data_IF_732407907366
#
_entry.id   IF_732407907366
#
_cell.length_a   1.000
_cell.length_b   1.000
_cell.length_c   1.000
_cell.angle_alpha   90.00
_cell.angle_beta   90.00
_cell.angle_gamma   90.00
#
_symmetry.space_group_name_H-M   'P 1'
#
loop_
_entity.id
_entity.type
_entity.pdbx_description
1 polymer ?
#
# COMPACT_ATOMS: atom_id res chain seq x y z
N UNK A 1 -21.87 -53.78 -43.71
CA UNK A 1 -20.48 -54.12 -42.01
C UNK A 1 -21.08 -52.66 -41.27
N UNK A 2 -21.70 -52.08 -41.67
CA UNK A 2 -21.84 -50.39 -40.96
C UNK A 2 -23.62 -49.96 -40.45
N UNK A 3 -24.01 -51.19 -40.68
CA UNK A 3 -25.60 -50.57 -40.30
C UNK A 3 -25.98 -51.55 -39.03
N UNK A 4 -25.50 -52.79 -38.48
CA UNK A 4 -25.71 -54.00 -37.41
C UNK A 4 -24.74 -52.95 -35.77
N UNK A 5 -23.53 -52.33 -36.01
CA UNK A 5 -22.82 -51.36 -35.11
C UNK A 5 -24.12 -50.28 -34.86
N UNK A 6 -24.83 -49.56 -34.94
CA UNK A 6 -25.78 -48.55 -35.51
C UNK A 6 -26.84 -49.14 -34.08
N UNK A 7 -27.62 -50.25 -33.76
CA UNK A 7 -28.66 -51.08 -33.16
C UNK A 7 -28.50 -51.37 -32.18
N UNK A 8 -27.00 -52.03 -31.60
CA UNK A 8 -26.22 -52.06 -30.51
C UNK A 8 -26.51 -51.01 -29.50
N UNK A 9 -25.75 -49.77 -30.09
CA UNK A 9 -26.33 -48.41 -29.68
C UNK A 9 -27.12 -47.75 -28.74
N UNK A 10 -28.64 -48.12 -29.20
CA UNK A 10 -29.67 -47.82 -29.06
C UNK A 10 -30.07 -48.84 -27.83
N UNK A 11 -29.98 -49.59 -28.04
CA UNK A 11 -30.25 -50.43 -26.85
C UNK A 11 -29.55 -50.39 -25.57
N UNK A 12 -28.70 -49.54 -25.18
CA UNK A 12 -27.96 -49.57 -24.26
C UNK A 12 -28.11 -47.76 -23.36
N UNK A 13 -29.08 -47.68 -23.95
CA UNK A 13 -29.69 -46.20 -23.40
C UNK A 13 -31.31 -46.81 -22.47
N UNK A 14 -31.58 -47.73 -22.43
CA UNK A 14 -32.79 -47.81 -21.74
C UNK A 14 -32.90 -48.91 -20.88
N UNK A 15 -31.49 -49.28 -20.06
CA UNK A 15 -31.48 -49.87 -18.73
C UNK A 15 -30.65 -49.28 -17.77
N UNK A 16 -31.32 -48.09 -17.63
CA UNK A 16 -31.26 -46.83 -16.40
C UNK A 16 -31.58 -48.21 -15.26
N UNK A 17 -30.58 -48.31 -14.52
CA UNK A 17 -31.06 -49.18 -13.00
C UNK A 17 -31.38 -48.22 -12.40
N UNK A 18 -32.45 -48.89 -11.75
CA UNK A 18 -33.50 -48.18 -10.70
C UNK A 18 -32.61 -47.80 -9.76
N UNK A 19 -31.54 -48.24 -9.41
CA UNK A 19 -30.60 -47.75 -8.24
C UNK A 19 -29.94 -46.63 -8.75
N UNK A 20 -30.02 -46.19 -9.87
CA UNK A 20 -29.06 -45.17 -10.31
C UNK A 20 -29.90 -43.66 -10.73
N UNK A 21 -31.19 -44.16 -10.90
CA UNK A 21 -32.52 -43.11 -10.72
C UNK A 21 -32.47 -42.69 -9.33
N UNK A 22 -32.51 -43.40 -8.93
CA UNK A 22 -32.85 -43.43 -7.64
C UNK A 22 -31.54 -42.44 -6.91
N UNK A 23 -30.61 -42.87 -6.94
CA UNK A 23 -29.34 -41.70 -6.52
C UNK A 23 -29.01 -40.42 -7.12
N UNK A 24 -29.61 -40.15 -8.17
CA UNK A 24 -29.79 -39.26 -9.33
C UNK A 24 -30.26 -37.98 -8.24
N UNK A 25 -32.26 -39.22 -8.20
CA UNK A 25 -33.20 -38.43 -7.45
C UNK A 25 -32.72 -37.81 -6.12
N UNK A 26 -31.84 -38.44 -5.38
CA UNK A 26 -31.77 -38.36 -3.72
C UNK A 26 -30.86 -37.21 -3.76
N UNK A 27 -29.52 -36.83 -4.67
CA UNK A 27 -28.48 -35.95 -4.88
C UNK A 27 -29.74 -34.84 -5.64
N UNK A 28 -30.74 -34.66 -6.16
CA UNK A 28 -31.06 -33.34 -6.45
C UNK A 28 -32.17 -33.09 -5.23
N UNK A 29 -32.95 -34.04 -4.51
CA UNK A 29 -33.43 -33.64 -3.22
C UNK A 29 -32.47 -33.16 -2.39
N UNK A 30 -31.17 -33.95 -2.22
CA UNK A 30 -30.33 -33.19 -0.97
C UNK A 30 -29.81 -31.72 -1.54
N UNK A 31 -29.23 -31.32 -2.50
CA UNK A 31 -29.39 -30.08 -3.67
C UNK A 31 -30.00 -29.02 -3.37
N UNK A 32 -32.09 -29.01 -3.42
CA UNK A 32 -32.59 -28.45 -3.59
C UNK A 32 -33.07 -28.00 -1.92
N UNK A 33 -32.93 -29.06 -1.11
CA UNK A 33 -33.06 -28.80 0.41
C UNK A 33 -31.53 -27.93 0.91
N UNK A 34 -30.06 -28.38 0.31
CA UNK A 34 -29.41 -26.72 0.80
C UNK A 34 -29.49 -25.50 -0.30
N UNK A 35 -30.41 -25.72 -1.20
CA UNK A 35 -30.54 -24.36 -1.94
C UNK A 35 -31.67 -23.21 -0.77
N UNK A 36 -32.47 -24.33 -0.31
CA UNK A 36 -33.73 -23.79 0.27
C UNK A 36 -33.57 -23.08 1.63
N UNK A 37 -32.66 -24.18 2.67
CA UNK A 37 -32.09 -23.60 3.51
C UNK A 37 -31.32 -22.50 3.91
N UNK A 38 -30.56 -21.69 2.59
CA UNK A 38 -29.82 -20.21 2.94
C UNK A 38 -28.42 -20.87 3.63
N UNK A 39 -28.41 -21.68 3.33
CA UNK A 39 -26.70 -21.96 4.41
C UNK A 39 -25.58 -21.50 3.34
N UNK A 40 -25.21 -20.42 4.30
CA UNK A 40 -24.10 -20.11 3.45
C UNK A 40 -23.22 -21.02 3.47
N UNK A 41 -22.94 -21.57 2.82
CA UNK A 41 -21.12 -22.46 2.47
C UNK A 41 -20.66 -21.20 1.96
N UNK A 42 -19.29 -21.23 3.07
CA UNK A 42 -18.30 -20.25 2.92
C UNK A 42 -18.32 -19.04 2.00
N UNK A 43 -19.07 -17.86 2.13
CA UNK A 43 -18.18 -16.97 1.59
C UNK A 43 -16.88 -16.60 2.35
N UNK A 44 -15.87 -17.11 1.26
CA UNK A 44 -14.56 -16.75 1.04
C UNK A 44 -14.42 -15.31 0.73
N UNK A 45 -14.32 -14.57 1.59
CA UNK A 45 -13.87 -13.01 1.33
C UNK A 45 -12.88 -12.86 0.69
N UNK A 46 -13.11 -12.22 -0.42
CA UNK A 46 -11.69 -12.27 -1.26
C UNK A 46 -10.87 -10.94 -0.77
N UNK A 47 -12.00 -10.02 0.09
CA UNK A 47 -11.43 -8.43 0.57
C UNK A 47 -10.30 -9.21 1.52
N UNK A 48 -9.61 -9.93 1.98
CA UNK A 48 -8.54 -10.44 2.68
C UNK A 48 -7.20 -10.17 2.07
N UNK A 49 -7.22 -10.20 0.98
CA UNK A 49 -6.26 -10.03 -0.13
C UNK A 49 -5.84 -8.84 -0.61
N UNK A 50 -6.24 -7.38 0.24
CA UNK A 50 -6.28 -6.23 -0.34
C UNK A 50 -6.52 -4.83 0.63
N UNK A 51 -5.29 -5.73 1.47
CA UNK A 51 -5.03 -4.68 2.43
C UNK A 51 -3.74 -4.03 1.66
N UNK A 52 -4.35 -3.08 0.83
CA UNK A 52 -4.03 -1.83 0.11
C UNK A 52 -4.33 -0.48 1.09
N UNK A 53 -4.29 -0.60 2.17
CA UNK A 53 -4.42 0.85 2.90
C UNK A 53 -2.96 0.43 3.53
N UNK A 54 -2.72 2.17 3.15
CA UNK A 54 -1.47 2.66 4.02
C UNK A 54 -1.43 2.26 5.00
N UNK A 55 -1.00 1.32 6.32
CA UNK A 55 -0.59 1.41 7.17
C UNK A 55 -0.62 3.13 7.88
N UNK A 56 -1.67 3.66 8.41
CA UNK A 56 -1.49 5.46 8.08
C UNK A 56 -1.12 5.21 9.55
N UNK A 57 0.40 4.95 9.75
CA UNK A 57 1.15 5.70 11.24
C UNK A 57 0.44 6.86 11.44
N UNK A 58 -1.28 6.60 12.53
CA UNK A 58 -1.62 7.97 13.25
C UNK A 58 -0.98 8.46 13.84
N UNK A 59 0.23 9.45 13.09
CA UNK A 59 0.50 10.57 13.94
C UNK A 59 -0.65 11.11 14.05
N UNK A 60 -0.76 11.99 14.79
CA UNK A 60 -1.68 13.23 15.72
C UNK A 60 -1.50 14.43 14.73
N UNK A 61 -1.91 14.88 13.69
CA UNK A 61 -1.58 16.14 13.18
C UNK A 61 -1.03 17.50 13.99
N UNK A 62 0.22 17.79 13.84
CA UNK A 62 0.73 18.24 14.51
C UNK A 62 1.60 17.61 15.60
N UNK A 63 2.04 16.38 15.56
CA UNK A 63 2.46 15.98 16.84
C UNK A 63 3.82 15.07 16.46
N UNK A 64 4.36 15.14 14.88
CA UNK A 64 5.14 14.92 14.35
C UNK A 64 5.24 15.40 12.82
N UNK A 65 6.53 15.65 12.78
CA UNK A 65 7.15 16.26 11.48
C UNK A 65 7.94 15.32 10.66
N UNK A 66 8.47 15.32 9.24
CA UNK A 66 9.70 14.80 8.64
C UNK A 66 10.39 15.43 8.20
N UNK A 67 11.55 14.90 8.50
CA UNK A 67 12.85 15.78 8.33
C UNK A 67 13.48 14.41 7.70
N UNK A 68 13.75 15.45 6.05
CA UNK A 68 14.40 14.45 5.06
C UNK A 68 16.16 15.05 5.30
N UNK A 69 17.12 14.79 5.87
CA UNK A 69 18.01 15.65 6.07
C UNK A 69 18.92 15.19 4.63
N UNK A 70 19.24 15.72 3.96
CA UNK A 70 19.94 15.65 1.98
C UNK A 70 21.08 16.28 2.78
N UNK A 71 22.04 15.75 1.08
CA UNK A 71 23.38 16.48 1.22
C UNK A 71 23.51 18.02 0.95
N UNK A 72 22.51 18.42 0.09
CA UNK A 72 22.44 19.81 -0.94
C UNK A 72 21.09 20.54 0.18
N UNK A 73 20.33 19.96 0.47
CA UNK A 73 18.90 20.84 0.53
C UNK A 73 18.28 19.68 1.91
N UNK A 74 17.87 20.53 2.95
CA UNK A 74 17.48 19.14 3.35
C UNK A 74 15.63 19.72 3.58
N UNK A 75 14.68 19.18 3.85
CA UNK A 75 13.62 19.32 3.94
C UNK A 75 12.64 19.03 5.12
N UNK A 76 11.41 19.75 5.67
CA UNK A 76 11.11 19.50 6.60
C UNK A 76 9.41 19.53 5.74
N UNK A 77 8.66 18.40 6.28
CA UNK A 77 6.78 18.29 5.96
C UNK A 77 6.41 17.85 7.34
N UNK A 78 5.05 18.04 7.93
CA UNK A 78 3.80 17.89 8.17
C UNK A 78 2.64 18.67 8.01
N UNK A 79 1.44 18.58 8.97
CA UNK A 79 0.37 18.66 9.15
C UNK A 79 0.23 20.04 10.17
N UNK A 80 -0.57 21.09 9.85
CA UNK A 80 -0.60 22.17 10.93
C UNK A 80 -2.07 22.19 10.84
N UNK A 81 -2.49 22.23 11.92
CA UNK A 81 -4.25 22.36 12.36
C UNK A 81 -4.36 23.08 12.69
N UNK A 82 -5.45 23.98 11.90
CA UNK A 82 -5.88 25.14 12.06
C UNK A 82 -7.66 25.29 12.33
N UNK A 83 -8.18 24.73 13.51
CA UNK A 83 -9.67 24.38 13.33
C UNK A 83 -9.75 23.21 13.42
N UNK A 84 -10.84 23.07 12.29
CA UNK A 84 -11.18 22.00 11.72
C UNK A 84 -10.63 21.70 10.06
N UNK A 85 -9.45 22.29 10.18
CA UNK A 85 -8.95 22.08 8.80
C UNK A 85 -7.45 21.60 8.99
N UNK A 86 -6.94 20.86 8.29
CA UNK A 86 -5.97 20.26 8.52
C UNK A 86 -4.59 20.97 7.17
N UNK A 87 -3.73 21.37 7.18
CA UNK A 87 -3.16 22.00 5.89
C UNK A 87 -1.41 21.63 6.13
N UNK A 88 -1.09 20.63 4.97
CA UNK A 88 0.52 20.53 4.64
C UNK A 88 0.89 21.42 4.50
N UNK A 89 2.13 21.28 5.01
CA UNK A 89 3.51 21.91 4.65
C UNK A 89 5.20 21.14 4.49
N UNK A 90 5.21 22.00 3.33
CA UNK A 90 6.48 21.14 3.19
C UNK A 90 7.59 22.75 2.21
N UNK A 91 8.73 22.61 3.02
CA UNK A 91 9.61 23.51 3.07
C UNK A 91 11.08 22.57 2.76
N UNK A 92 12.12 22.92 1.61
CA UNK A 92 13.59 22.66 1.43
C UNK A 92 14.37 23.87 1.85
N UNK A 93 15.54 23.41 2.70
CA UNK A 93 16.41 24.31 2.78
C UNK A 93 17.43 24.10 2.15
N UNK A 94 18.83 24.95 2.07
CA UNK A 94 20.47 24.61 1.80
C UNK A 94 20.47 23.86 3.23
N UNK A 95 21.35 22.88 2.89
CA UNK A 95 22.49 22.34 4.04
C UNK A 95 23.51 22.81 4.35
N UNK A 96 23.15 23.82 4.30
CA UNK A 96 24.54 25.38 4.63
C UNK A 96 24.55 25.61 5.98
N UNK A 97 25.80 26.15 6.43
CA UNK A 97 25.84 26.93 7.77
C UNK A 97 27.00 27.43 7.50
N UNK A 98 27.30 29.06 8.32
CA UNK A 98 28.03 29.55 7.86
C UNK A 98 28.27 30.37 9.69
N UNK A 99 29.44 30.96 10.00
CA UNK A 99 29.82 31.90 11.25
C UNK A 99 30.06 32.73 10.62
N UNK A 100 29.50 33.84 11.06
CA UNK A 100 30.09 35.23 10.82
C UNK A 100 31.61 35.97 11.71
N UNK A 101 31.87 36.59 11.45
CA UNK A 101 33.04 36.78 12.78
C UNK A 101 33.22 37.73 13.73
N UNK A 102 31.18 38.08 14.10
CA UNK A 102 30.95 38.60 15.62
C UNK A 102 30.10 37.26 16.15
N UNK A 103 29.92 35.97 15.53
CA UNK A 103 29.95 34.45 16.22
C UNK A 103 28.96 34.10 15.78
N UNK A 104 28.11 35.33 14.99
CA UNK A 104 26.53 34.25 14.64
C UNK A 104 26.79 33.54 13.87
N UNK A 105 25.63 32.51 14.11
CA UNK A 105 25.16 31.37 13.10
C UNK A 105 24.25 31.39 12.21
N UNK A 106 24.95 31.69 10.87
CA UNK A 106 23.44 31.74 9.84
C UNK A 106 23.58 30.43 9.37
N UNK A 107 22.35 30.16 8.70
CA UNK A 107 21.64 28.72 8.35
C UNK A 107 21.18 29.03 6.94
N UNK A 108 21.01 27.99 6.39
CA UNK A 108 20.14 27.68 4.70
C UNK A 108 20.73 29.11 3.52
N UNK A 109 19.61 29.49 3.29
CA UNK A 109 19.60 30.16 2.52
C UNK A 109 20.16 31.95 2.98
N UNK A 110 20.51 32.37 4.24
CA UNK A 110 21.42 32.90 4.68
C UNK A 110 23.35 32.46 4.36
N UNK A 111 23.05 31.17 5.09
CA UNK A 111 24.72 30.74 5.06
C UNK A 111 25.22 31.22 3.52
N UNK A 112 24.82 30.25 2.58
CA UNK A 112 24.61 29.90 1.29
C UNK A 112 24.82 31.02 0.67
N UNK A 113 24.41 32.39 0.88
CA UNK A 113 24.30 33.93 0.18
C UNK A 113 25.27 34.27 0.97
N UNK A 114 25.78 34.80 2.17
CA UNK A 114 27.26 34.62 3.21
C UNK A 114 28.38 33.95 1.97
N UNK A 115 28.31 33.00 1.64
CA UNK A 115 29.27 32.14 1.34
C UNK A 115 29.70 32.85 -0.31
N UNK A 116 29.02 33.47 -1.14
CA UNK A 116 29.41 34.41 -1.89
C UNK A 116 30.31 35.41 -2.03
N UNK A 117 29.97 36.07 -0.65
CA UNK A 117 30.62 36.86 -0.57
C UNK A 117 32.61 36.27 0.09
N UNK A 118 31.91 35.48 1.07
CA UNK A 118 33.01 35.01 2.53
C UNK A 118 33.03 33.30 2.07
N UNK A 119 33.73 32.51 0.89
CA UNK A 119 33.53 31.26 0.53
C UNK A 119 33.93 30.08 1.61
N UNK A 120 35.09 30.78 2.23
CA UNK A 120 35.53 29.98 3.01
C UNK A 120 34.71 29.69 4.68
N UNK A 121 33.96 30.61 4.73
CA UNK A 121 33.13 30.65 5.95
C UNK A 121 32.08 29.74 6.00
N UNK A 122 31.95 28.96 4.97
CA UNK A 122 30.62 28.16 4.75
C UNK A 122 30.80 26.81 4.81
N UNK A 123 30.35 26.35 5.48
CA UNK A 123 30.32 24.40 5.56
C UNK A 123 29.02 24.13 4.78
N UNK A 124 29.67 23.24 4.25
CA UNK A 124 28.05 22.52 3.32
C UNK A 124 28.71 21.17 2.95
N UNK A 125 27.87 20.00 2.32
CA UNK A 125 28.04 19.10 2.08
C UNK A 125 28.68 17.71 3.07
N UNK A 126 28.16 18.30 4.27
CA UNK A 126 28.59 17.65 5.41
C UNK A 126 28.33 16.53 6.01
N UNK A 127 26.75 15.89 5.43
CA UNK A 127 25.96 14.74 6.02
C UNK A 127 27.13 13.47 4.87
N UNK A 128 27.90 14.31 3.81
CA UNK A 128 28.93 13.14 3.08
C UNK A 128 29.86 12.49 4.43
N UNK A 129 29.84 12.99 5.46
CA UNK A 129 31.50 13.00 6.62
C UNK A 129 30.62 12.29 7.53
N UNK A 130 29.35 12.27 8.01
CA UNK A 130 28.28 11.47 8.79
C UNK A 130 29.27 10.22 9.38
N UNK A 131 29.37 9.49 9.99
CA UNK A 131 29.57 8.20 10.42
C UNK A 131 31.25 7.61 9.75
N UNK A 132 31.79 8.80 9.09
CA UNK A 132 33.41 8.10 8.77
C UNK A 132 34.00 8.16 10.20
N UNK A 133 34.97 7.67 10.34
CA UNK A 133 35.80 7.35 11.55
C UNK A 133 37.00 7.24 11.39
#
# INVERSE_FOLDING_TARGET
MEVEASRERFHYLVATDRRIAATLQALIFVCLLAAASGLQILHHDPSVYADSTPKQFRYRPGAAIVIDLGNNNSCVAGYVVAGKTEKMFQHCIPSWVAFTDDGAALVGEAAKNHAKAHPDAAIFGFKRLLGLR
#
